data_IF_277737564361
#
_entry.id   IF_277737564361
#
_cell.length_a   1.000
_cell.length_b   1.000
_cell.length_c   1.000
_cell.angle_alpha   90.00
_cell.angle_beta   90.00
_cell.angle_gamma   90.00
#
_symmetry.space_group_name_H-M   'P 1'
#
loop_
_entity.id
_entity.type
_entity.pdbx_description
1 polymer ?
#
# COMPACT_ATOMS: atom_id res chain seq x y z
N UNK A 1 -27.90 12.97 -24.06
CA UNK A 1 -26.87 12.33 -23.79
C UNK A 1 -26.12 11.96 -22.63
N UNK A 2 -25.77 10.80 -22.42
CA UNK A 2 -25.76 11.20 -21.28
C UNK A 2 -24.04 10.68 -20.87
N UNK A 3 -23.87 11.70 -20.16
CA UNK A 3 -22.40 11.78 -19.71
C UNK A 3 -21.58 10.62 -19.82
N UNK A 4 -21.01 9.87 -20.32
CA UNK A 4 -20.39 8.74 -20.39
C UNK A 4 -18.66 8.47 -19.26
N UNK A 5 -18.47 10.40 -18.93
CA UNK A 5 -17.05 9.99 -18.39
C UNK A 5 -17.33 9.83 -16.97
N UNK A 6 -18.86 10.16 -16.62
CA UNK A 6 -19.41 9.74 -14.98
C UNK A 6 -19.73 8.48 -14.48
N UNK A 7 -19.88 7.23 -15.51
CA UNK A 7 -20.22 5.85 -14.92
C UNK A 7 -19.09 5.50 -14.62
N UNK A 8 -19.22 4.69 -13.32
CA UNK A 8 -18.47 3.89 -12.55
C UNK A 8 -17.49 2.96 -14.22
N UNK A 9 -16.81 2.41 -14.12
CA UNK A 9 -16.15 1.59 -15.25
C UNK A 9 -16.29 0.48 -14.63
N UNK A 10 -16.21 -0.58 -15.79
CA UNK A 10 -16.64 -1.85 -16.45
C UNK A 10 -16.18 -3.02 -14.95
N UNK A 11 -17.05 -3.80 -14.31
CA UNK A 11 -16.47 -4.17 -13.17
C UNK A 11 -15.77 -5.26 -13.38
N UNK A 12 -14.98 -5.59 -15.12
CA UNK A 12 -14.05 -6.35 -15.27
C UNK A 12 -12.54 -5.77 -14.97
N UNK A 13 -12.83 -4.40 -14.57
CA UNK A 13 -11.16 -3.68 -14.97
C UNK A 13 -11.13 -3.82 -13.48
N UNK A 14 -11.78 -3.65 -12.46
CA UNK A 14 -11.75 -4.02 -10.91
C UNK A 14 -10.80 -4.96 -10.93
N UNK A 15 -10.90 -6.22 -11.62
CA UNK A 15 -10.00 -7.31 -11.37
C UNK A 15 -8.65 -7.34 -12.35
N UNK A 16 -8.53 -6.64 -13.62
CA UNK A 16 -7.24 -6.51 -14.46
C UNK A 16 -6.36 -7.01 -13.97
N UNK A 17 -5.86 -5.55 -12.94
CA UNK A 17 -4.72 -5.36 -12.43
C UNK A 17 -3.98 -5.89 -12.35
N UNK A 18 -4.54 -7.42 -11.52
CA UNK A 18 -3.84 -8.19 -10.62
C UNK A 18 -3.55 -8.93 -11.76
N UNK A 19 -3.32 -9.16 -13.03
CA UNK A 19 -3.11 -10.03 -13.72
C UNK A 19 -1.35 -9.11 -14.27
N UNK A 20 -1.17 -8.25 -13.92
CA UNK A 20 0.03 -7.75 -14.28
C UNK A 20 1.19 -7.38 -13.23
N UNK A 21 0.47 -7.75 -11.96
CA UNK A 21 1.10 -7.87 -10.65
C UNK A 21 2.62 -8.89 -11.23
N UNK A 22 3.63 -7.84 -10.67
CA UNK A 22 5.11 -8.53 -10.72
C UNK A 22 5.43 -9.69 -9.87
N UNK A 23 4.28 -9.41 -8.80
CA UNK A 23 4.40 -10.40 -7.55
C UNK A 23 3.83 -11.89 -8.26
N UNK A 24 2.91 -11.85 -9.16
CA UNK A 24 2.46 -12.93 -10.00
C UNK A 24 3.72 -14.26 -10.37
N UNK A 25 3.36 -15.44 -10.21
CA UNK A 25 3.96 -16.68 -10.30
C UNK A 25 5.44 -16.63 -9.52
N UNK A 26 5.55 -15.92 -8.57
CA UNK A 26 6.30 -16.45 -6.52
C UNK A 26 5.93 -16.86 -5.93
N UNK A 27 6.74 -17.00 -5.28
CA UNK A 27 6.55 -17.49 -4.09
C UNK A 27 5.88 -17.07 -3.05
N UNK A 28 4.35 -17.09 -2.58
CA UNK A 28 3.75 -16.38 -1.38
C UNK A 28 4.54 -16.19 -0.61
N UNK A 29 5.43 -17.33 -0.10
CA UNK A 29 5.63 -17.10 1.11
C UNK A 29 6.92 -15.70 1.36
N UNK A 30 7.15 -15.41 0.01
CA UNK A 30 7.87 -13.81 0.21
C UNK A 30 7.19 -12.62 0.71
N UNK A 31 5.49 -12.64 0.32
CA UNK A 31 5.17 -11.50 0.80
C UNK A 31 4.25 -11.48 1.96
N UNK A 32 3.66 -13.11 2.33
CA UNK A 32 2.81 -13.47 3.31
C UNK A 32 3.53 -14.50 4.37
N UNK A 33 3.67 -13.69 5.47
CA UNK A 33 4.59 -14.78 6.76
C UNK A 33 3.92 -16.16 6.82
N UNK A 34 4.99 -17.12 7.15
CA UNK A 34 4.22 -18.39 8.34
C UNK A 34 4.10 -17.82 9.92
N UNK A 35 3.00 -19.02 10.29
CA UNK A 35 3.23 -18.77 11.58
C UNK A 35 4.37 -18.31 12.22
N UNK A 36 3.87 -17.44 12.94
CA UNK A 36 5.20 -17.18 14.45
C UNK A 36 6.65 -16.72 13.65
N UNK A 37 6.87 -16.25 12.54
CA UNK A 37 8.04 -15.23 11.85
C UNK A 37 7.99 -14.04 12.97
N UNK A 38 8.94 -14.05 13.16
CA UNK A 38 8.97 -12.49 14.37
C UNK A 38 10.79 -11.86 13.95
N UNK A 39 11.04 -10.69 14.49
CA UNK A 39 12.26 -10.03 14.53
C UNK A 39 12.98 -9.51 13.11
N UNK A 40 14.40 -10.05 12.91
CA UNK A 40 15.16 -9.51 11.92
C UNK A 40 14.74 -10.84 10.63
N UNK A 41 14.16 -11.73 10.71
CA UNK A 41 13.35 -12.13 9.36
C UNK A 41 12.29 -11.60 8.74
N UNK A 42 11.44 -11.45 9.62
CA UNK A 42 9.99 -10.68 9.27
C UNK A 42 10.32 -9.38 8.27
N UNK A 43 11.75 -8.54 9.39
CA UNK A 43 11.64 -7.47 8.67
C UNK A 43 12.39 -7.41 6.95
N UNK A 44 13.66 -8.63 6.98
CA UNK A 44 14.21 -8.63 5.89
C UNK A 44 13.28 -9.29 4.37
N UNK A 45 12.22 -10.20 4.75
CA UNK A 45 11.58 -10.69 4.29
C UNK A 45 10.60 -8.98 3.64
N UNK A 46 10.26 -8.31 4.19
CA UNK A 46 9.01 -7.39 4.30
C UNK A 46 10.11 -6.37 3.20
N UNK A 47 10.96 -5.83 3.60
CA UNK A 47 11.88 -5.17 2.92
C UNK A 47 12.62 -5.44 1.33
N UNK A 48 12.53 -7.27 1.05
CA UNK A 48 12.42 -7.84 0.17
C UNK A 48 11.08 -8.01 -0.80
N UNK A 49 9.95 -7.79 -0.11
CA UNK A 49 9.01 -7.94 -0.91
C UNK A 49 8.15 -6.35 -1.27
N UNK A 50 9.10 -5.46 -0.33
CA UNK A 50 8.65 -3.94 -0.82
C UNK A 50 9.44 -3.18 -1.68
N UNK A 51 10.47 -3.86 -1.97
CA UNK A 51 11.42 -4.04 -2.88
C UNK A 51 10.93 -4.43 -4.79
N UNK A 52 10.32 -5.20 -4.57
CA UNK A 52 9.44 -5.49 -5.57
C UNK A 52 8.25 -4.64 -5.95
N UNK A 53 7.62 -4.39 -4.87
CA UNK A 53 6.11 -3.62 -5.10
C UNK A 53 6.55 -2.10 -5.59
N UNK A 54 8.01 -1.56 -5.05
CA UNK A 54 8.14 -0.17 -5.68
C UNK A 54 8.59 -0.17 -7.38
N UNK A 55 8.45 -1.49 -7.76
CA UNK A 55 8.70 -1.34 -9.30
C UNK A 55 7.66 -1.99 -9.79
N UNK A 56 6.56 -2.43 -9.01
CA UNK A 56 5.29 -2.95 -9.85
C UNK A 56 4.05 -2.02 -10.59
N UNK A 57 4.12 -2.33 -12.19
CA UNK A 57 3.15 -1.10 -12.66
C UNK A 57 1.99 -1.00 -11.74
N UNK A 58 1.08 -2.20 -10.51
CA UNK A 58 0.07 -1.56 -10.64
C UNK A 58 -0.12 -1.66 -8.87
N UNK A 59 1.25 -0.74 -8.21
CA UNK A 59 1.52 -0.36 -6.95
C UNK A 59 0.08 0.55 -6.48
N UNK A 60 -0.34 1.47 -7.48
CA UNK A 60 -1.81 2.26 -6.90
C UNK A 60 -2.57 1.49 -6.65
N UNK A 61 -3.27 0.06 -7.85
CA UNK A 61 -4.25 -0.30 -7.41
C UNK A 61 -4.24 -1.31 -6.15
N UNK A 62 -2.93 -2.06 -6.11
CA UNK A 62 -2.81 -3.07 -5.18
C UNK A 62 -3.16 -2.45 -4.21
N UNK A 63 -2.10 -1.45 -3.66
CA UNK A 63 -2.89 -0.60 -2.46
C UNK A 63 -3.95 -0.03 -1.88
N UNK A 64 -4.73 0.28 -2.78
CA UNK A 64 -6.29 0.74 -2.95
C UNK A 64 -7.02 -0.25 -2.51
N UNK A 65 -6.69 -1.39 -3.13
CA UNK A 65 -7.25 -2.56 -2.90
C UNK A 65 -7.27 -2.99 -1.32
N UNK A 66 -5.76 -3.04 -1.03
CA UNK A 66 -5.60 -3.58 0.49
C UNK A 66 -5.93 -2.72 1.30
N UNK A 67 -6.55 -1.29 1.13
CA UNK A 67 -6.73 -0.55 2.03
C UNK A 67 -8.08 -0.72 2.32
N UNK A 68 -9.00 -0.79 1.12
CA UNK A 68 -10.42 -0.51 1.41
C UNK A 68 -10.96 -2.04 1.63
N UNK A 69 -10.23 -3.11 1.48
CA UNK A 69 -10.58 -4.63 2.12
C UNK A 69 -10.48 -4.77 3.57
N UNK A 70 -8.97 -4.07 3.79
CA UNK A 70 -8.71 -3.69 4.72
C UNK A 70 -7.94 -5.30 5.29
N UNK A 71 -7.14 -5.54 3.89
CA UNK A 71 -5.96 -6.84 3.82
C UNK A 71 -5.20 -6.88 4.95
N UNK A 72 -5.63 -8.57 5.89
CA UNK A 72 -5.03 -8.49 7.34
C UNK A 72 -3.49 -8.98 7.72
N UNK A 73 -3.05 -9.57 6.77
CA UNK A 73 -1.50 -9.69 6.27
C UNK A 73 -0.85 -9.73 5.28
N UNK A 74 0.41 -10.01 5.50
CA UNK A 74 1.35 -9.80 4.01
C UNK A 74 1.68 -8.05 3.42
N UNK A 75 2.58 -8.21 2.97
CA UNK A 75 2.88 -6.74 1.60
C UNK A 75 1.71 -6.88 0.60
N UNK A 76 1.34 -5.33 0.54
CA UNK A 76 0.49 -4.93 -0.39
C UNK A 76 0.68 -3.92 -0.78
N UNK A 77 0.71 -3.38 -2.37
CA UNK A 77 1.04 -2.22 -3.22
C UNK A 77 2.77 -1.09 -2.34
N UNK A 78 3.37 -2.17 -1.65
CA UNK A 78 4.66 -1.88 -0.51
C UNK A 78 4.69 -1.53 0.23
N UNK A 79 3.22 -1.60 1.43
CA UNK A 79 2.98 -1.61 2.65
C UNK A 79 2.31 -2.57 3.44
N UNK A 80 3.78 -2.65 4.50
CA UNK A 80 3.11 -4.06 5.53
C UNK A 80 1.67 -3.27 6.01
N UNK A 81 1.53 -4.57 6.47
CA UNK A 81 0.40 -4.66 7.97
C UNK A 81 0.19 -3.80 8.43
N UNK A 82 1.11 -3.26 9.65
CA UNK A 82 1.44 -2.32 10.80
C UNK A 82 1.46 -0.98 10.05
N UNK A 83 1.94 -0.83 8.86
CA UNK A 83 1.60 0.63 7.57
C UNK A 83 0.44 0.58 7.58
N UNK A 84 -0.13 -0.24 6.95
CA UNK A 84 -1.54 -0.06 6.90
C UNK A 84 -2.51 0.33 7.75
N UNK A 85 -2.27 -0.20 8.77
CA UNK A 85 -3.01 -0.11 10.09
C UNK A 85 -3.05 1.49 10.21
N UNK A 86 -1.98 1.92 10.31
CA UNK A 86 -1.19 3.50 10.58
C UNK A 86 -2.16 4.14 9.80
N UNK A 87 -2.42 4.03 8.02
CA UNK A 87 -3.23 4.28 6.74
C UNK A 87 -4.10 4.58 7.46
N UNK A 88 -4.98 3.59 7.74
CA UNK A 88 -6.79 3.33 8.01
C UNK A 88 -6.52 4.17 9.12
N UNK A 89 -5.81 4.23 10.31
CA UNK A 89 -6.06 5.32 11.28
C UNK A 89 -5.90 6.83 11.36
N UNK A 90 -5.28 7.31 10.14
CA UNK A 90 -4.78 8.42 9.92
C UNK A 90 -5.72 9.05 8.67
N UNK A 91 -6.70 8.22 8.17
CA UNK A 91 -7.35 8.44 6.67
C UNK A 91 -6.36 8.23 5.55
N UNK A 92 -6.92 7.42 4.35
CA UNK A 92 -5.92 7.49 3.46
C UNK A 92 -6.78 7.67 1.97
N UNK A 93 -8.36 7.84 2.79
CA UNK A 93 -9.58 8.01 1.56
C UNK A 93 -9.13 9.93 0.61
N UNK A 94 -8.25 10.28 1.26
CA UNK A 94 -8.00 11.71 0.55
C UNK A 94 -7.19 10.99 -0.34
N UNK A 95 -5.96 10.38 -0.64
CA UNK A 95 -5.33 10.16 -1.38
C UNK A 95 -5.94 9.03 -2.70
N UNK A 96 -7.10 8.35 -2.44
CA UNK A 96 -7.72 7.50 -3.56
C UNK A 96 -8.44 8.40 -4.64
N UNK A 97 -8.72 7.84 -5.55
CA UNK A 97 -9.26 8.05 -6.84
C UNK A 97 -10.93 8.12 -5.97
N UNK A 98 -12.22 8.44 -6.84
CA UNK A 98 -13.36 8.62 -6.46
C UNK A 98 -13.96 6.52 -6.37
N UNK A 99 -13.43 6.36 -6.55
CA UNK A 99 -14.05 4.37 -6.47
C UNK A 99 -12.96 3.94 -5.69
N UNK A 100 -11.78 4.62 -5.11
CA UNK A 100 -10.90 3.62 -4.27
C UNK A 100 -10.40 2.76 -5.23
N UNK A 101 -10.25 2.86 -6.22
CA UNK A 101 -9.56 1.84 -7.44
C UNK A 101 -8.55 1.62 -7.29
N UNK A 102 -7.59 3.30 -7.17
CA UNK A 102 -5.89 3.67 -7.21
C UNK A 102 -6.07 4.68 -6.00
N UNK A 103 -4.82 4.61 -5.00
CA UNK A 103 -4.05 5.68 -4.70
C UNK A 103 -2.96 6.24 -5.10
N UNK A 104 -2.70 7.57 -4.90
CA UNK A 104 -1.30 8.21 -4.83
C UNK A 104 -0.54 7.68 -3.61
N UNK A 105 0.13 7.26 -4.80
CA UNK A 105 0.59 6.33 -3.44
C UNK A 105 2.24 6.98 -2.81
N UNK A 106 3.02 8.09 -3.38
CA UNK A 106 3.30 9.29 -3.01
C UNK A 106 3.38 9.87 -1.70
N UNK A 107 1.62 10.22 -1.62
CA UNK A 107 0.59 10.77 -0.71
C UNK A 107 0.60 9.73 0.36
N UNK A 108 0.27 8.32 -0.27
CA UNK A 108 0.71 7.64 1.14
C UNK A 108 1.54 6.93 1.79
N UNK A 109 2.70 7.24 0.82
CA UNK A 109 3.79 7.52 1.68
C UNK A 109 4.39 8.51 2.62
N UNK A 110 4.02 9.84 2.63
CA UNK A 110 4.02 11.13 2.91
C UNK A 110 3.51 11.07 4.24
N UNK A 111 2.33 10.50 4.15
CA UNK A 111 1.67 9.99 5.61
C UNK A 111 2.35 9.18 7.02
N UNK A 112 3.21 8.10 6.51
CA UNK A 112 3.71 7.17 6.65
C UNK A 112 5.18 7.88 7.64
N UNK A 113 5.74 8.71 6.89
CA UNK A 113 6.78 9.58 7.58
C UNK A 113 6.50 9.80 9.06
N UNK A 114 7.38 10.07 10.02
CA UNK A 114 7.31 10.62 11.10
C UNK A 114 7.29 11.90 11.50
N UNK A 115 6.04 12.37 11.78
CA UNK A 115 5.86 13.94 12.00
C UNK A 115 7.37 14.61 12.62
N UNK A 116 7.89 15.22 11.49
CA UNK A 116 9.68 15.61 12.05
C UNK A 116 8.94 16.65 13.11
N UNK A 117 8.81 15.82 14.61
CA UNK A 117 9.27 16.91 15.38
C UNK A 117 10.43 18.09 15.13
N UNK A 118 10.49 19.16 15.30
CA UNK A 118 11.62 20.28 14.94
C UNK A 118 11.76 20.30 16.33
N UNK A 119 12.65 19.65 16.37
CA UNK A 119 13.82 19.76 17.52
C UNK A 119 14.35 20.87 17.51
N UNK A 120 14.10 22.00 18.25
CA UNK A 120 14.16 22.98 17.95
C UNK A 120 16.02 22.81 18.86
N UNK A 121 16.94 23.45 18.31
CA UNK A 121 18.39 23.86 19.34
C UNK A 121 18.27 24.43 20.43
N UNK A 122 17.96 23.77 21.49
CA UNK A 122 18.14 24.47 22.90
C UNK A 122 19.38 25.60 22.64
N UNK A 123 19.06 26.99 22.45
CA UNK A 123 20.12 28.30 23.16
C UNK A 123 21.12 27.77 23.79
N UNK A 124 22.31 28.12 23.60
CA UNK A 124 23.55 27.65 24.66
C UNK A 124 23.44 29.16 25.17
N UNK A 125 22.99 29.23 26.38
CA UNK A 125 23.82 30.41 27.18
C UNK A 125 25.43 30.29 27.61
#
# INVERSE_FOLDING_TARGET
MANVRRLPGPIADIWEWQLMGLCRGRDSAQFFHPDGERGSSRNRRELKAKALCAVCPVRPECAAHALATHEPYGVWGGFTEAERLRLLAVGWEDTADRYRHRVDVPRLEAKLEPSTRIVRPRAAS
#
